data_IF_369905088058
#
_entry.id   IF_369905088058
#
_cell.length_a   1.000
_cell.length_b   1.000
_cell.length_c   1.000
_cell.angle_alpha   90.00
_cell.angle_beta   90.00
_cell.angle_gamma   90.00
#
_symmetry.space_group_name_H-M   'P 1'
#
loop_
_entity.id
_entity.type
_entity.pdbx_description
1 polymer ?
#
# COMPACT_ATOMS: atom_id res chain seq x y z
N UNK A 1 -48.55 17.04 -40.83
CA UNK A 1 -47.36 15.93 -41.22
C UNK A 1 -46.39 16.79 -42.51
N UNK A 2 -45.33 17.17 -41.86
CA UNK A 2 -43.97 17.81 -42.23
C UNK A 2 -42.43 17.36 -41.71
N UNK A 3 -42.33 16.58 -42.15
CA UNK A 3 -41.23 15.61 -42.13
C UNK A 3 -39.60 16.53 -42.84
N UNK A 4 -38.92 17.04 -41.50
CA UNK A 4 -37.48 18.01 -41.88
C UNK A 4 -36.45 16.75 -42.53
N UNK A 5 -36.75 16.82 -44.27
CA UNK A 5 -35.72 15.79 -44.58
C UNK A 5 -34.03 16.66 -44.44
N UNK A 6 -33.58 16.15 -42.77
CA UNK A 6 -31.96 16.98 -43.35
C UNK A 6 -31.49 16.32 -44.35
N UNK A 7 -30.70 17.45 -45.30
CA UNK A 7 -29.91 16.89 -46.65
C UNK A 7 -28.52 15.92 -46.36
N UNK A 8 -28.29 15.15 -46.89
CA UNK A 8 -27.00 14.64 -46.79
C UNK A 8 -26.09 15.79 -46.73
N UNK A 9 -26.16 16.69 -47.70
CA UNK A 9 -25.04 17.49 -48.07
C UNK A 9 -24.45 18.44 -46.00
N UNK A 10 -25.91 18.79 -45.66
CA UNK A 10 -25.38 19.66 -44.05
C UNK A 10 -24.62 18.45 -43.61
N UNK A 11 -24.54 16.64 -43.39
CA UNK A 11 -24.10 16.11 -42.58
C UNK A 11 -22.47 16.07 -42.61
N UNK A 12 -21.74 16.50 -43.61
CA UNK A 12 -20.59 16.15 -44.33
C UNK A 12 -19.71 17.53 -43.77
N UNK A 13 -20.44 18.38 -43.35
CA UNK A 13 -19.52 19.74 -42.85
C UNK A 13 -19.54 19.58 -41.56
N UNK A 14 -20.08 19.37 -40.71
CA UNK A 14 -19.87 18.92 -39.26
C UNK A 14 -19.15 18.17 -38.82
N UNK A 15 -18.34 17.10 -39.49
CA UNK A 15 -17.84 15.73 -39.33
C UNK A 15 -15.90 16.63 -38.94
N UNK A 16 -15.93 17.63 -39.58
CA UNK A 16 -14.19 18.30 -40.12
C UNK A 16 -14.60 18.94 -38.47
N UNK A 17 -15.59 19.99 -38.11
CA UNK A 17 -15.88 20.73 -36.78
C UNK A 17 -15.67 19.69 -35.58
N UNK A 18 -15.83 19.10 -35.69
CA UNK A 18 -16.12 18.39 -34.40
C UNK A 18 -14.82 17.59 -34.30
N UNK A 19 -14.41 16.57 -34.89
CA UNK A 19 -13.17 16.34 -35.08
C UNK A 19 -11.62 17.72 -34.41
N UNK A 20 -12.39 19.04 -35.34
CA UNK A 20 -11.28 20.24 -34.43
C UNK A 20 -11.32 20.88 -33.30
N UNK A 21 -12.60 20.28 -32.77
CA UNK A 21 -12.87 20.43 -31.03
C UNK A 21 -12.43 19.40 -30.53
N UNK A 22 -12.49 18.11 -30.44
CA UNK A 22 -11.90 17.24 -30.20
C UNK A 22 -9.98 17.13 -29.99
N UNK A 23 -9.84 17.87 -31.11
CA UNK A 23 -8.32 17.98 -31.34
C UNK A 23 -7.92 19.47 -30.62
N UNK A 24 -8.76 20.19 -30.80
CA UNK A 24 -8.44 21.33 -29.33
C UNK A 24 -8.76 21.27 -28.08
N UNK A 25 -9.65 20.26 -27.58
CA UNK A 25 -9.95 19.62 -26.15
C UNK A 25 -8.40 18.63 -25.73
N UNK A 26 -7.89 18.34 -26.93
CA UNK A 26 -6.51 17.49 -26.40
C UNK A 26 -5.50 18.47 -26.55
N UNK A 27 -5.28 19.51 -27.23
CA UNK A 27 -4.21 20.31 -26.73
C UNK A 27 -4.27 21.40 -25.66
N UNK A 28 -5.69 21.20 -25.21
CA UNK A 28 -5.86 22.08 -23.77
C UNK A 28 -5.81 21.24 -22.67
N UNK A 29 -6.06 20.08 -22.68
CA UNK A 29 -6.15 19.23 -21.11
C UNK A 29 -7.36 19.23 -20.64
N UNK A 30 -8.47 19.48 -21.67
CA UNK A 30 -9.27 18.89 -21.60
C UNK A 30 -10.29 18.07 -20.99
N UNK A 31 -9.39 16.81 -21.41
CA UNK A 31 -9.86 15.29 -21.28
C UNK A 31 -9.70 15.12 -19.61
N UNK A 32 -10.32 14.97 -18.91
CA UNK A 32 -10.04 13.79 -17.54
C UNK A 32 -9.21 12.98 -17.70
N UNK A 33 -8.04 13.61 -16.73
CA UNK A 33 -7.10 12.67 -16.46
C UNK A 33 -7.33 11.39 -16.01
N UNK A 34 -7.80 10.45 -17.17
CA UNK A 34 -7.98 8.86 -16.85
C UNK A 34 -6.90 8.04 -16.05
N UNK A 35 -5.93 8.79 -16.13
CA UNK A 35 -4.61 7.50 -15.35
C UNK A 35 -4.15 8.83 -13.79
N UNK A 36 -4.63 8.96 -12.66
CA UNK A 36 -4.06 8.79 -11.91
C UNK A 36 -4.87 8.10 -10.70
N UNK A 37 -5.08 7.19 -10.16
CA UNK A 37 -6.11 7.25 -8.93
C UNK A 37 -5.58 8.52 -7.49
N UNK A 38 -6.35 9.10 -7.11
CA UNK A 38 -6.38 9.75 -6.00
C UNK A 38 -5.70 8.61 -4.64
N UNK A 39 -4.94 9.92 -3.67
CA UNK A 39 -4.66 8.95 -2.61
C UNK A 39 -5.42 8.34 -1.90
N UNK A 40 -7.25 8.99 -2.09
CA UNK A 40 -8.19 8.44 -0.94
C UNK A 40 -8.75 6.87 -1.75
N UNK A 41 -8.37 7.05 -2.75
CA UNK A 41 -8.59 5.39 -3.99
C UNK A 41 -7.59 4.48 -3.81
N UNK A 42 -6.66 5.58 -4.18
CA UNK A 42 -4.94 4.22 -3.58
C UNK A 42 -5.07 3.94 -2.39
N UNK A 43 -5.47 4.54 -1.30
CA UNK A 43 -5.78 4.25 0.42
C UNK A 43 -7.26 3.08 0.17
N UNK A 44 -7.98 3.24 -0.35
CA UNK A 44 -9.04 2.65 -0.39
C UNK A 44 -9.17 1.08 -0.89
N UNK A 45 -8.32 1.00 -2.20
CA UNK A 45 -8.12 0.08 -2.73
C UNK A 45 -6.82 -1.05 -2.31
N UNK A 46 -6.24 -0.52 -1.37
CA UNK A 46 -5.02 -1.29 -0.78
C UNK A 46 -5.98 -1.65 0.34
N UNK A 47 -6.73 -1.26 1.30
CA UNK A 47 -7.83 -1.60 2.40
C UNK A 47 -8.73 -2.53 1.72
N UNK A 48 -9.45 -2.44 0.52
CA UNK A 48 -9.95 -3.61 0.19
C UNK A 48 -9.22 -5.22 -0.33
N UNK A 49 -8.00 -4.47 -1.13
CA UNK A 49 -7.13 -5.50 -0.97
C UNK A 49 -6.49 -6.74 0.24
N UNK A 50 -6.02 -6.12 1.12
CA UNK A 50 -6.02 -6.14 2.90
C UNK A 50 -7.46 -6.80 3.15
N UNK A 51 -8.22 -6.60 3.04
CA UNK A 51 -9.35 -7.33 3.25
C UNK A 51 -9.76 -8.32 2.89
N UNK A 52 -9.52 -8.36 1.32
CA UNK A 52 -9.62 -9.69 0.78
C UNK A 52 -8.65 -10.86 1.06
N UNK A 53 -7.28 -10.88 1.34
CA UNK A 53 -6.55 -11.57 2.33
C UNK A 53 -6.72 -11.83 3.47
N UNK A 54 -6.42 -10.58 4.46
CA UNK A 54 -7.07 -11.17 5.83
C UNK A 54 -8.06 -12.40 5.87
N UNK A 55 -9.21 -12.17 4.91
CA UNK A 55 -10.12 -13.32 5.35
C UNK A 55 -9.43 -14.97 4.96
N UNK A 56 -8.28 -15.22 4.81
CA UNK A 56 -7.40 -16.66 5.05
C UNK A 56 -6.59 -16.57 6.26
N UNK A 57 -6.79 -15.66 7.02
CA UNK A 57 -6.18 -15.53 8.55
C UNK A 57 -6.91 -15.42 9.88
N UNK A 58 -8.35 -15.65 9.60
CA UNK A 58 -9.38 -15.15 10.71
C UNK A 58 -9.02 -15.17 11.99
N UNK A 59 -7.84 -15.70 12.30
CA UNK A 59 -7.50 -15.84 13.79
C UNK A 59 -6.43 -14.42 14.26
N UNK A 60 -5.57 -14.12 13.03
CA UNK A 60 -4.99 -13.17 12.97
C UNK A 60 -5.70 -11.57 13.23
N UNK A 61 -5.33 -10.92 14.59
CA UNK A 61 -5.90 -9.67 14.73
C UNK A 61 -5.04 -8.67 14.21
N UNK A 62 -5.44 -7.52 13.56
CA UNK A 62 -5.07 -6.54 12.65
C UNK A 62 -4.76 -5.49 13.91
N UNK A 63 -4.05 -4.91 13.06
CA UNK A 63 -4.16 -3.06 13.72
C UNK A 63 -4.43 -1.70 12.81
N UNK A 64 -4.88 -0.77 13.53
CA UNK A 64 -5.11 0.07 12.14
C UNK A 64 -3.62 0.83 12.07
N UNK A 65 -3.48 1.03 11.06
CA UNK A 65 -2.01 2.66 10.58
C UNK A 65 -2.12 2.88 11.53
N UNK A 66 -3.21 4.17 12.14
CA UNK A 66 -2.76 5.47 12.99
C UNK A 66 -2.68 4.86 14.02
N UNK A 67 -3.66 3.89 14.43
CA UNK A 67 -3.20 3.45 15.78
C UNK A 67 -1.08 2.73 15.81
N UNK A 68 -1.07 2.22 15.10
CA UNK A 68 0.33 1.66 14.93
C UNK A 68 1.57 2.96 14.79
N UNK A 69 1.00 3.78 14.43
CA UNK A 69 1.57 4.95 14.66
C UNK A 69 2.43 5.56 16.06
N UNK A 70 1.09 5.69 16.62
CA UNK A 70 1.36 6.04 17.63
C UNK A 70 2.08 5.33 18.70
N UNK A 71 1.88 4.00 18.52
CA UNK A 71 2.68 2.50 19.79
C UNK A 71 4.06 2.93 19.08
N UNK A 72 5.04 3.02 17.26
CA UNK A 72 6.17 3.37 17.03
C UNK A 72 6.41 4.48 18.23
N UNK A 73 6.03 5.74 17.77
CA UNK A 73 6.24 6.47 18.49
C UNK A 73 6.34 7.04 19.74
N UNK A 74 5.55 6.11 20.57
CA UNK A 74 5.86 5.98 22.04
C UNK A 74 6.99 5.07 22.41
N UNK A 75 7.23 4.05 21.59
CA UNK A 75 8.50 2.89 21.34
C UNK A 75 7.88 1.97 21.93
N UNK A 76 6.70 1.25 21.81
CA UNK A 76 5.78 0.42 22.39
C UNK A 76 5.91 -1.19 21.35
N UNK A 77 5.44 -0.24 20.34
CA UNK A 77 5.73 -1.87 19.22
C UNK A 77 7.18 -1.83 18.55
N UNK A 78 7.00 -2.95 18.43
CA UNK A 78 8.44 -3.54 17.70
C UNK A 78 7.91 -3.79 16.36
N UNK A 79 8.53 -3.18 14.89
CA UNK A 79 8.00 -3.90 13.73
C UNK A 79 9.02 -4.91 13.00
N UNK A 80 8.14 -5.49 12.33
CA UNK A 80 8.90 -6.82 11.69
C UNK A 80 8.08 -6.86 9.98
N UNK A 81 9.52 -6.62 9.52
CA UNK A 81 9.21 -6.63 7.87
C UNK A 81 9.38 -8.28 7.27
N UNK A 82 8.49 -8.08 6.62
CA UNK A 82 8.90 -9.58 6.26
C UNK A 82 8.40 -10.05 4.51
N UNK A 83 8.89 -8.83 4.18
CA UNK A 83 9.14 -8.17 2.88
C UNK A 83 10.54 -8.90 2.02
N UNK A 84 10.96 -9.20 1.12
CA UNK A 84 11.67 -9.85 0.59
C UNK A 84 12.98 -8.69 0.52
N UNK A 85 14.72 -9.51 0.82
CA UNK A 85 15.56 -8.42 1.08
C UNK A 85 16.26 -7.41 -0.12
N UNK A 86 15.55 -7.00 -0.94
CA UNK A 86 15.78 -6.38 -1.95
C UNK A 86 14.45 -5.26 -2.12
N UNK A 87 13.02 -5.82 -1.18
CA UNK A 87 12.12 -4.55 -0.95
C UNK A 87 12.65 -3.94 0.17
N UNK A 88 13.32 -4.27 1.53
CA UNK A 88 14.13 -4.01 2.47
C UNK A 88 15.18 -3.35 2.31
N UNK A 89 16.00 -3.04 0.77
CA UNK A 89 16.99 -2.84 0.66
C UNK A 89 17.07 -0.95 -0.05
N UNK A 90 15.73 -1.01 -0.45
CA UNK A 90 15.18 0.24 -0.97
C UNK A 90 14.53 1.13 0.81
N UNK A 91 13.87 0.74 1.28
CA UNK A 91 13.31 1.40 2.64
C UNK A 91 12.82 0.35 3.22
N UNK A 92 12.90 0.92 4.90
CA UNK A 92 12.07 0.25 6.01
C UNK A 92 11.25 1.01 6.96
N UNK A 93 10.54 0.51 7.63
CA UNK A 93 9.43 1.37 8.60
C UNK A 93 10.84 1.37 9.65
N UNK A 94 10.92 2.80 10.55
CA UNK A 94 12.20 2.71 11.30
C UNK A 94 12.08 2.13 12.23
N UNK A 95 13.28 1.58 12.60
CA UNK A 95 13.73 -0.02 13.89
C UNK A 95 12.56 -0.79 13.23
N UNK A 96 12.46 -0.95 12.26
CA UNK A 96 11.80 -2.65 11.65
C UNK A 96 13.16 -3.96 11.99
N UNK A 97 12.71 -5.05 12.11
CA UNK A 97 13.51 -6.33 12.43
C UNK A 97 13.39 -6.70 10.82
N UNK A 98 14.02 -7.60 10.32
CA UNK A 98 13.95 -8.16 9.58
C UNK A 98 12.92 -9.77 10.00
N UNK A 99 12.29 -10.79 9.02
CA UNK A 99 11.44 -12.33 9.95
C UNK A 99 12.62 -12.68 11.03
N UNK A 100 13.98 -13.06 9.84
CA UNK A 100 15.11 -14.06 10.28
C UNK A 100 16.26 -12.96 11.51
N UNK A 101 15.67 -11.99 11.63
CA UNK A 101 16.44 -11.14 12.68
C UNK A 101 15.73 -10.70 13.85
N UNK A 102 14.21 -11.14 13.56
CA UNK A 102 12.77 -11.23 14.90
C UNK A 102 12.86 -12.80 15.54
N UNK A 103 13.15 -13.75 14.44
CA UNK A 103 12.79 -15.05 14.91
C UNK A 103 14.38 -15.26 15.37
N UNK A 104 15.57 -15.15 15.16
CA UNK A 104 16.44 -15.25 15.78
C UNK A 104 16.36 -14.68 17.07
N UNK A 105 16.00 -13.68 17.84
CA UNK A 105 15.76 -13.09 18.52
C UNK A 105 15.18 -13.65 19.94
N UNK A 106 13.73 -14.23 19.28
CA UNK A 106 12.90 -14.79 20.03
C UNK A 106 13.93 -16.23 20.07
N UNK A 107 14.16 -16.95 19.14
CA UNK A 107 15.18 -18.13 19.74
C UNK A 107 16.12 -17.72 20.88
N UNK A 108 16.64 -16.79 21.12
CA UNK A 108 17.34 -16.38 21.48
C UNK A 108 16.88 -16.24 23.12
N UNK A 109 15.95 -15.40 23.02
CA UNK A 109 15.32 -15.15 24.39
C UNK A 109 13.89 -15.17 24.15
N UNK A 110 13.27 -15.75 24.38
CA UNK A 110 11.48 -16.04 24.10
C UNK A 110 11.38 -14.53 24.97
N UNK A 111 11.81 -14.39 25.86
CA UNK A 111 11.07 -12.53 26.46
C UNK A 111 11.99 -11.17 25.68
N UNK A 112 12.13 -11.23 24.27
CA UNK A 112 12.98 -10.34 23.98
C UNK A 112 11.84 -9.17 23.28
N UNK A 113 10.88 -9.06 23.57
CA UNK A 113 9.64 -8.42 23.20
C UNK A 113 8.52 -8.15 24.51
N UNK A 114 9.01 -8.65 25.22
CA UNK A 114 8.09 -8.66 26.77
C UNK A 114 7.56 -6.97 26.71
N UNK A 115 6.35 -6.63 26.64
CA UNK A 115 5.97 -4.91 27.17
C UNK A 115 5.81 -4.26 25.75
N UNK A 116 6.60 -4.62 24.38
CA UNK A 116 6.47 -4.43 23.33
C UNK A 116 4.87 -5.03 22.67
N UNK A 117 4.28 -4.21 21.83
CA UNK A 117 3.57 -5.12 20.61
C UNK A 117 4.23 -5.31 19.47
N UNK A 118 3.77 -6.44 19.18
CA UNK A 118 4.61 -6.79 17.88
C UNK A 118 4.17 -7.04 16.57
N UNK A 119 4.27 -6.07 15.77
CA UNK A 119 3.54 -6.23 14.50
C UNK A 119 4.11 -6.01 12.90
N UNK A 120 3.65 -7.12 12.52
CA UNK A 120 4.38 -7.73 11.19
C UNK A 120 3.69 -6.80 10.05
N UNK A 121 4.46 -6.72 9.12
CA UNK A 121 4.13 -5.88 8.00
C UNK A 121 4.99 -6.53 6.78
N UNK A 122 3.67 -6.52 5.53
CA UNK A 122 4.56 -6.26 4.31
C UNK A 122 4.08 -5.68 3.03
N UNK A 123 3.67 -5.74 1.76
CA UNK A 123 3.46 -4.61 0.91
C UNK A 123 1.79 -4.27 1.18
N UNK A 124 1.35 -5.13 1.31
CA UNK A 124 -0.30 -5.60 2.10
C UNK A 124 -0.81 -6.32 2.99
N UNK A 125 0.61 -6.93 3.72
CA UNK A 125 0.32 -7.81 4.50
C UNK A 125 -0.25 -9.60 4.61
N UNK A 126 0.06 -9.58 3.33
CA UNK A 126 -0.57 -11.03 2.98
C UNK A 126 0.54 -11.45 4.32
N UNK A 127 1.81 -11.80 3.48
CA UNK A 127 3.32 -12.39 4.30
C UNK A 127 2.92 -12.22 5.52
N UNK A 128 3.19 -11.35 6.16
CA UNK A 128 2.99 -10.74 7.77
C UNK A 128 1.59 -11.68 8.23
N UNK A 129 0.79 -11.87 7.51
CA UNK A 129 -0.37 -12.83 7.99
C UNK A 129 -0.02 -13.98 8.32
N UNK A 130 0.28 -14.43 7.23
CA UNK A 130 0.53 -16.05 7.19
C UNK A 130 2.16 -16.30 8.26
N UNK A 131 3.09 -15.12 8.39
CA UNK A 131 3.71 -15.19 10.07
C UNK A 131 3.38 -15.21 10.83
N UNK A 132 2.38 -14.33 11.48
CA UNK A 132 1.49 -14.10 12.35
C UNK A 132 0.53 -15.19 13.09
N UNK A 133 -0.19 -16.01 11.44
CA UNK A 133 -0.68 -17.86 11.85
C UNK A 133 0.25 -18.75 12.29
N UNK A 134 1.45 -18.16 11.39
CA UNK A 134 2.30 -19.65 12.06
C UNK A 134 2.65 -19.26 13.46
N UNK A 135 3.00 -18.32 13.59
CA UNK A 135 3.42 -18.20 15.22
C UNK A 135 2.64 -18.34 16.59
N UNK A 136 1.47 -18.04 15.67
CA UNK A 136 0.42 -18.32 16.99
C UNK A 136 -0.26 -19.60 17.45
N UNK A 137 -0.04 -20.70 16.03
CA UNK A 137 -0.23 -22.06 16.14
C UNK A 137 0.52 -22.70 16.68
N UNK A 138 1.62 -22.30 16.55
CA UNK A 138 3.06 -23.40 16.35
C UNK A 138 3.85 -22.87 18.48
N UNK A 139 3.57 -21.78 18.48
CA UNK A 139 4.22 -21.04 19.47
C UNK A 139 3.37 -20.16 20.65
N UNK A 140 2.37 -20.21 19.98
CA UNK A 140 1.05 -19.15 20.96
C UNK A 140 1.95 -17.90 20.89
N UNK A 141 2.39 -17.07 20.13
CA UNK A 141 2.67 -16.06 20.17
C UNK A 141 1.86 -15.05 19.56
N UNK A 142 1.22 -13.66 19.77
CA UNK A 142 0.51 -13.22 19.25
C UNK A 142 1.36 -11.70 18.69
N UNK A 143 0.88 -11.76 16.89
CA UNK A 143 1.26 -10.63 16.49
C UNK A 143 0.53 -10.37 15.54
N UNK A 144 0.48 -8.93 15.76
CA UNK A 144 -0.57 -8.48 14.91
C UNK A 144 -0.29 -8.25 13.90
N UNK A 145 -1.40 -7.97 12.64
CA UNK A 145 -0.84 -7.58 11.71
C UNK A 145 -1.27 -6.04 10.83
N UNK A 146 -0.11 -5.63 10.45
CA UNK A 146 -0.52 -4.35 9.98
C UNK A 146 -1.56 -4.12 8.90
N UNK A 147 -2.13 -3.36 9.34
CA UNK A 147 -3.86 -3.20 8.16
C UNK A 147 -3.45 -2.42 6.96
N UNK A 148 -3.01 -3.27 5.97
CA UNK A 148 -2.56 -2.52 4.26
C UNK A 148 -1.63 -2.86 4.08
N UNK A 149 -0.39 -3.24 5.07
CA UNK A 149 1.13 -3.13 5.55
C UNK A 149 1.45 -1.67 5.41
N UNK A 150 2.78 -1.65 4.64
CA UNK A 150 3.58 -0.47 4.30
C UNK A 150 2.79 0.63 3.81
N UNK A 151 1.91 -0.01 3.10
CA UNK A 151 1.26 0.84 1.62
C UNK A 151 0.10 1.46 3.21
N UNK A 152 -0.60 1.07 3.55
CA UNK A 152 -1.46 1.13 4.62
C UNK A 152 -0.76 2.23 5.76
N UNK A 153 0.48 1.95 6.59
CA UNK A 153 1.60 3.04 7.10
C UNK A 153 1.53 4.40 6.09
N UNK A 154 2.35 4.11 5.25
CA UNK A 154 2.01 5.67 3.88
C UNK A 154 1.04 6.05 3.77
N UNK A 155 0.20 5.80 3.84
CA UNK A 155 -1.37 6.68 3.74
C UNK A 155 -2.06 7.48 5.02
N UNK A 156 -1.13 7.20 5.97
CA UNK A 156 -1.73 7.87 7.62
C UNK A 156 -0.38 8.79 7.36
N UNK A 157 0.62 8.82 6.75
CA UNK A 157 2.08 9.77 6.91
C UNK A 157 2.90 9.28 7.72
N UNK A 158 3.05 7.92 7.93
CA UNK A 158 4.01 7.06 8.46
C UNK A 158 5.28 7.19 7.74
N UNK A 159 6.59 7.35 8.53
CA UNK A 159 7.65 8.06 7.38
C UNK A 159 8.74 6.18 7.61
N UNK A 160 9.83 6.30 6.04
CA UNK A 160 10.61 5.43 5.98
C UNK A 160 11.69 5.82 6.21
N UNK A 161 12.61 5.22 6.33
CA UNK A 161 14.21 5.10 6.12
C UNK A 161 14.64 4.29 5.17
N UNK A 162 15.93 4.55 4.21
CA UNK A 162 16.69 3.91 2.91
C UNK A 162 17.61 3.08 4.31
N UNK A 163 18.64 2.57 3.70
CA UNK A 163 19.58 1.30 4.32
C UNK A 163 20.54 2.25 5.00
N UNK A 164 20.45 3.87 4.28
CA UNK A 164 22.01 4.02 5.23
C UNK A 164 20.92 4.89 6.62
N UNK A 165 19.85 4.74 7.07
CA UNK A 165 19.28 5.35 8.28
C UNK A 165 18.35 6.73 7.88
N UNK A 166 18.88 7.33 6.48
CA UNK A 166 18.06 8.64 6.46
C UNK A 166 16.41 8.64 5.84
N UNK A 167 15.93 9.61 6.34
CA UNK A 167 14.54 9.53 5.39
C UNK A 167 14.33 9.07 3.88
N UNK A 168 13.22 8.60 3.77
CA UNK A 168 13.28 7.66 2.30
C UNK A 168 11.79 8.55 2.16
N UNK A 169 11.75 8.49 0.71
CA UNK A 169 10.17 8.81 -0.05
C UNK A 169 10.23 7.84 -1.06
N UNK A 170 10.85 6.92 -0.96
CA UNK A 170 11.18 5.57 -2.00
C UNK A 170 10.04 3.91 -1.12
N UNK A 171 9.55 3.31 -1.81
CA UNK A 171 9.09 1.92 -1.51
C UNK A 171 9.35 0.88 -2.84
N UNK A 172 9.51 -0.53 -2.14
CA UNK A 172 9.73 -1.33 -3.36
C UNK A 172 8.21 -1.74 -2.87
N UNK A 173 7.20 -2.41 -3.62
CA UNK A 173 5.99 -2.86 -3.21
C UNK A 173 6.22 -4.05 -3.95
N UNK A 174 5.57 -5.28 -4.21
CA UNK A 174 5.69 -6.10 -4.29
C UNK A 174 5.62 -6.49 -5.95
N UNK A 175 4.88 -5.75 -6.61
CA UNK A 175 4.78 -5.89 -7.85
C UNK A 175 3.69 -4.63 -8.46
N UNK A 176 3.36 -3.92 -9.69
CA UNK A 176 2.57 -3.64 -10.55
C UNK A 176 1.56 -3.20 -10.11
N UNK A 177 0.56 -4.31 -9.70
CA UNK A 177 -0.88 -4.26 -9.07
C UNK A 177 -0.93 -3.71 -7.56
N UNK A 178 0.40 -3.48 -6.93
CA UNK A 178 0.25 -2.99 -5.69
C UNK A 178 0.80 -1.52 -5.56
N UNK A 179 0.99 -1.12 -6.36
CA UNK A 179 1.58 0.50 -6.82
C UNK A 179 0.74 1.09 -6.61
N UNK A 180 -0.14 1.49 -5.25
CA UNK A 180 -0.89 1.69 -4.20
C UNK A 180 -0.40 3.10 -3.30
N UNK A 181 0.79 3.32 -2.96
CA UNK A 181 1.71 4.47 -2.38
C UNK A 181 0.95 5.36 -2.57
N UNK A 182 0.65 6.30 -1.58
CA UNK A 182 0.24 7.73 -1.52
C UNK A 182 1.39 8.68 -2.99
N UNK A 183 0.60 9.37 -3.40
CA UNK A 183 1.34 10.55 -4.29
C UNK A 183 2.64 11.04 -3.57
N UNK A 184 3.39 11.39 -3.98
CA UNK A 184 5.18 11.90 -3.34
C UNK A 184 5.76 10.44 -2.85
N UNK A 185 5.52 9.18 -2.86
CA UNK A 185 6.10 8.36 -2.45
C UNK A 185 6.20 7.44 -4.01
N UNK A 186 7.76 7.69 -4.05
CA UNK A 186 7.91 6.40 -5.70
C UNK A 186 8.02 5.28 -5.30
N UNK A 187 7.36 4.53 -5.87
CA UNK A 187 7.31 2.96 -5.94
C UNK A 187 8.34 2.42 -6.79
N UNK A 188 8.77 1.13 -6.35
CA UNK A 188 9.61 0.93 -7.23
C UNK A 188 9.33 -0.99 -7.26
N UNK A 189 8.95 -1.61 -8.03
CA UNK A 189 8.65 -3.24 -8.28
C UNK A 189 9.01 -3.81 -9.42
#
# INVERSE_FOLDING_TARGET
>A
MMTMAVSRRTLLLLLPAVVLLAVAALKLGWLPDHGALSDAERRAKALAMYDHYAREFPGVAAIEPEEAILLHERGQAVFVDVREPREMAVSTIPGALSEDGFLAALAHDPEAFSGKIVIGYCTISYRSGVLAERLAERHGFTMLNLRAGILGWLHVGGSLVGPDGKPSNRVHVYGASWDLAPRGIESIY
#
